data_IF_543308935040
#
_entry.id   IF_543308935040
#
_cell.length_a   1.000
_cell.length_b   1.000
_cell.length_c   1.000
_cell.angle_alpha   90.00
_cell.angle_beta   90.00
_cell.angle_gamma   90.00
#
_symmetry.space_group_name_H-M   'P 1'
#
loop_
_entity.id
_entity.type
_entity.pdbx_description
1 polymer ?
#
# COMPACT_ATOMS: atom_id res chain seq x y z
N UNK A 1 -4.79 4.93 19.57
CA UNK A 1 -3.21 5.79 20.06
C UNK A 1 -2.55 5.63 18.88
N UNK A 2 -1.98 4.64 18.49
CA UNK A 2 -1.07 4.34 17.32
C UNK A 2 -1.52 5.60 16.10
N UNK A 3 -2.49 5.72 15.17
CA UNK A 3 -3.21 6.06 14.13
C UNK A 3 -3.12 7.23 14.51
N UNK A 4 -3.45 8.14 15.62
CA UNK A 4 -3.32 9.46 16.23
C UNK A 4 -1.94 10.30 16.13
N UNK A 5 -1.01 9.11 16.58
CA UNK A 5 0.02 9.71 17.07
C UNK A 5 1.12 9.71 15.76
N UNK A 6 0.79 9.12 14.65
CA UNK A 6 1.84 8.79 13.35
C UNK A 6 0.83 10.25 12.61
N UNK A 7 -0.64 10.49 12.58
CA UNK A 7 -1.07 11.43 12.21
C UNK A 7 -0.63 12.87 12.68
N UNK A 8 -0.40 12.86 13.79
CA UNK A 8 0.08 14.37 14.93
C UNK A 8 1.72 14.32 14.19
N UNK A 9 2.74 13.38 14.22
CA UNK A 9 3.92 13.12 13.95
C UNK A 9 3.86 13.48 12.26
N UNK A 10 2.86 13.76 11.82
CA UNK A 10 2.71 13.63 9.97
C UNK A 10 3.68 13.21 9.18
N UNK A 11 3.98 12.01 9.97
CA UNK A 11 4.76 10.92 9.18
C UNK A 11 4.15 9.79 8.00
N UNK A 12 4.09 9.61 7.01
CA UNK A 12 3.59 8.82 5.95
C UNK A 12 3.80 7.53 6.42
N UNK A 13 2.57 6.40 6.16
CA UNK A 13 2.48 5.42 7.07
C UNK A 13 1.58 4.21 6.27
N UNK A 14 1.70 3.01 6.21
CA UNK A 14 0.63 1.95 6.33
C UNK A 14 0.03 1.69 7.11
N UNK A 15 -1.14 1.83 7.64
CA UNK A 15 -1.67 0.89 9.02
C UNK A 15 -2.83 -0.25 8.30
N UNK A 16 -2.28 -1.51 8.51
CA UNK A 16 -3.43 -2.93 8.37
C UNK A 16 -4.24 -2.95 9.87
N UNK A 17 -5.49 -2.63 9.95
CA UNK A 17 -6.26 -2.20 10.84
C UNK A 17 -6.62 -4.34 11.14
N UNK A 18 -6.00 -5.39 11.17
CA UNK A 18 -6.18 -6.53 11.47
C UNK A 18 -7.36 -7.16 12.11
N UNK A 19 -8.06 -6.68 13.18
CA UNK A 19 -9.00 -6.65 13.97
C UNK A 19 -10.14 -6.97 14.07
N UNK A 20 -10.52 -6.50 12.39
CA UNK A 20 -11.53 -6.47 11.52
C UNK A 20 -11.86 -8.45 10.93
N UNK A 21 -10.56 -8.76 11.72
CA UNK A 21 -10.88 -10.43 11.40
C UNK A 21 -10.68 -11.02 12.60
N UNK A 22 -11.03 -10.39 13.64
CA UNK A 22 -11.31 -11.28 14.74
C UNK A 22 -12.48 -12.04 15.01
N UNK A 23 -12.70 -13.66 14.72
CA UNK A 23 -13.82 -14.30 14.78
C UNK A 23 -14.05 -14.89 12.82
N UNK A 24 -12.76 -14.34 12.00
CA UNK A 24 -12.52 -15.11 11.16
C UNK A 24 -11.93 -16.20 11.35
N UNK A 25 -11.95 -17.41 11.00
CA UNK A 25 -10.81 -18.70 10.81
C UNK A 25 -10.14 -18.44 9.25
N UNK A 26 -10.07 -17.20 8.82
CA UNK A 26 -9.08 -17.42 7.45
C UNK A 26 -9.00 -16.11 6.66
N UNK A 27 -7.80 -15.63 6.33
CA UNK A 27 -8.17 -14.35 5.97
C UNK A 27 -7.67 -14.55 4.27
N UNK A 28 -8.53 -14.53 3.46
CA UNK A 28 -8.04 -14.30 2.00
C UNK A 28 -6.92 -13.54 1.53
N UNK A 29 -6.44 -14.11 0.35
CA UNK A 29 -5.26 -12.95 -0.03
C UNK A 29 -6.33 -11.76 -0.67
N UNK A 30 -6.99 -11.78 -0.92
CA UNK A 30 -8.25 -11.07 -1.83
C UNK A 30 -8.22 -10.10 -1.13
N UNK A 31 -8.89 -10.59 0.27
CA UNK A 31 -9.23 -9.06 1.13
C UNK A 31 -7.96 -8.83 1.76
N UNK A 32 -6.95 -9.49 2.15
CA UNK A 32 -5.84 -8.56 2.52
C UNK A 32 -5.24 -7.89 1.04
N UNK A 33 -5.04 -7.98 -0.09
CA UNK A 33 -4.59 -7.17 -0.46
C UNK A 33 -5.43 -6.07 -0.86
N UNK A 34 -7.17 -5.81 -0.94
CA UNK A 34 -7.73 -4.77 -1.12
C UNK A 34 -7.72 -4.03 0.57
N UNK A 35 -7.69 -4.41 1.60
CA UNK A 35 -7.27 -3.43 2.46
C UNK A 35 -5.95 -2.88 2.34
N UNK A 36 -4.78 -3.90 2.17
CA UNK A 36 -3.73 -2.86 1.40
C UNK A 36 -3.43 -2.12 0.94
N UNK A 37 -4.25 -2.33 -0.55
CA UNK A 37 -4.30 -1.06 -1.36
C UNK A 37 -5.11 0.07 -0.93
N UNK A 38 -6.16 0.06 -0.05
CA UNK A 38 -6.76 1.17 0.17
C UNK A 38 -5.97 1.93 1.16
N UNK A 39 -5.03 1.27 2.10
CA UNK A 39 -3.61 2.36 2.74
C UNK A 39 -2.70 3.28 1.32
N UNK A 40 -1.92 2.08 0.90
CA UNK A 40 -1.34 2.39 -0.11
C UNK A 40 -2.05 3.58 -0.76
N UNK A 41 -3.34 3.58 -1.44
CA UNK A 41 -4.17 4.88 -2.14
C UNK A 41 -3.91 5.96 -0.93
N UNK A 42 -3.88 5.75 0.23
CA UNK A 42 -3.87 7.14 1.57
C UNK A 42 -2.07 7.49 1.29
N UNK A 43 -1.23 6.37 1.13
CA UNK A 43 -0.28 7.00 1.29
C UNK A 43 0.17 7.61 -0.20
N UNK A 44 -0.19 7.48 -1.16
CA UNK A 44 -0.08 8.13 -2.52
C UNK A 44 -0.56 9.58 -2.29
N UNK A 45 -1.86 9.95 -1.89
CA UNK A 45 -2.37 11.44 -1.37
C UNK A 45 -0.95 12.12 -0.56
N UNK A 46 -0.16 11.63 0.14
CA UNK A 46 0.88 12.09 0.82
C UNK A 46 2.26 12.06 0.59
N UNK A 47 2.43 10.69 -0.57
CA UNK A 47 3.67 10.89 -1.24
C UNK A 47 3.10 10.66 -2.91
N UNK A 48 2.67 11.43 -3.58
CA UNK A 48 2.26 11.60 -4.64
C UNK A 48 3.20 11.03 -5.91
N UNK A 49 3.93 11.18 -5.51
CA UNK A 49 5.53 10.60 -6.67
C UNK A 49 5.84 9.21 -6.18
N UNK A 50 5.42 8.56 -5.32
CA UNK A 50 4.98 7.18 -5.11
C UNK A 50 4.37 6.27 -6.47
N UNK A 51 3.30 6.66 -6.52
CA UNK A 51 3.09 6.25 -8.17
C UNK A 51 3.66 6.09 -9.24
N UNK A 52 5.21 6.88 -9.19
CA UNK A 52 6.12 6.73 -10.80
C UNK A 52 6.77 5.33 -10.04
N UNK A 53 7.17 5.01 -8.97
CA UNK A 53 7.52 3.60 -8.23
C UNK A 53 6.76 2.64 -8.88
N UNK A 54 5.46 3.12 -7.67
CA UNK A 54 4.41 1.67 -8.08
C UNK A 54 4.12 1.31 -9.65
N UNK A 55 4.17 2.22 -10.93
CA UNK A 55 3.75 2.14 -12.02
C UNK A 55 4.99 0.64 -12.62
N UNK A 56 6.20 1.25 -11.99
CA UNK A 56 7.22 0.37 -12.19
C UNK A 56 6.82 -1.35 -12.07
N UNK A 57 6.46 -1.37 -11.34
CA UNK A 57 4.91 -3.19 -11.45
C UNK A 57 4.20 -3.52 -11.95
N UNK A 58 4.39 -4.32 -12.77
CA UNK A 58 4.05 -4.14 -14.10
C UNK A 58 2.45 -5.09 -13.98
N UNK A 59 2.14 -5.36 -12.43
CA UNK A 59 0.51 -5.79 -11.77
C UNK A 59 -0.23 -4.93 -11.33
N UNK A 60 0.49 -3.77 -11.22
CA UNK A 60 -0.05 -2.31 -10.45
C UNK A 60 -0.67 -1.67 -11.82
N UNK A 61 -1.88 -1.25 -11.77
CA UNK A 61 -2.55 -0.02 -12.45
C UNK A 61 -2.86 0.96 -12.14
N UNK A 62 -2.11 2.14 -12.07
CA UNK A 62 -2.32 3.30 -12.41
C UNK A 62 -3.51 4.10 -12.78
N UNK A 63 -4.89 4.72 -12.11
CA UNK A 63 -5.48 5.25 -12.67
C UNK A 63 -5.82 6.98 -11.46
N UNK A 64 -5.30 7.81 -12.65
CA UNK A 64 -5.19 8.77 -12.02
C UNK A 64 -4.48 8.77 -10.27
N UNK A 65 -5.02 9.22 -9.40
CA UNK A 65 -4.59 9.46 -8.06
C UNK A 65 -4.71 7.92 -7.55
N UNK A 66 -5.30 7.09 -8.10
CA UNK A 66 -5.72 5.41 -7.52
C UNK A 66 -4.71 4.80 -7.89
N UNK A 67 -4.60 3.25 -6.72
CA UNK A 67 -3.98 2.35 -7.79
C UNK A 67 -4.80 1.24 -7.79
N UNK A 68 -4.78 0.51 -8.67
CA UNK A 68 -5.52 -1.04 -8.31
C UNK A 68 -4.41 -2.12 -8.22
N UNK A 69 -4.71 -2.99 -7.62
CA UNK A 69 -3.62 -4.16 -7.41
C UNK A 69 -4.45 -5.71 -8.26
N UNK A 70 -3.42 -6.34 -9.36
CA UNK A 70 -3.70 -7.66 -9.46
C UNK A 70 -3.98 -8.77 -8.26
N UNK A 71 -5.22 -9.15 -8.00
CA UNK A 71 -5.38 -10.41 -7.35
C UNK A 71 -5.79 -11.86 -7.62
N UNK A 72 -5.67 -11.88 -9.06
CA UNK A 72 -6.17 -13.03 -9.64
C UNK A 72 -4.46 -14.14 -9.53
N UNK A 73 -4.54 -15.27 -8.98
CA UNK A 73 -3.53 -16.51 -8.87
C UNK A 73 -2.30 -15.89 -10.04
N UNK A 74 -2.26 -15.73 -11.00
CA UNK A 74 -1.43 -15.80 -11.98
C UNK A 74 -1.29 -14.26 -11.70
N UNK A 75 -1.63 -13.22 -11.50
CA UNK A 75 -1.23 -11.91 -11.53
C UNK A 75 -1.38 -11.37 -10.14
N UNK A 76 -0.48 -11.96 -8.85
CA UNK A 76 -0.67 -11.95 -7.19
C UNK A 76 0.54 -11.03 -7.30
N UNK A 77 0.34 -9.79 -6.55
CA UNK A 77 0.99 -8.95 -6.11
C UNK A 77 2.42 -9.21 -5.24
N UNK A 78 3.29 -9.11 -5.75
CA UNK A 78 4.66 -9.27 -4.78
C UNK A 78 4.48 -8.31 -3.71
N UNK A 79 4.69 -8.68 -2.41
CA UNK A 79 4.28 -7.45 -1.35
C UNK A 79 5.44 -7.18 -0.81
N UNK A 80 6.60 -7.70 -1.28
CA UNK A 80 8.11 -7.08 -1.29
C UNK A 80 8.26 -6.10 -2.56
N UNK A 81 8.18 -6.18 -3.50
CA UNK A 81 7.69 -5.26 -4.76
C UNK A 81 7.72 -3.73 -4.68
N UNK A 82 6.11 -3.75 -3.64
CA UNK A 82 5.94 -2.74 -3.14
C UNK A 82 6.74 -1.80 -2.13
N UNK A 83 7.12 -3.00 -1.12
CA UNK A 83 8.11 -2.14 -0.13
C UNK A 83 9.05 -1.62 -0.57
N UNK A 84 9.33 -2.29 -2.12
CA UNK A 84 10.74 -2.13 -2.73
C UNK A 84 10.34 -0.25 -3.12
N UNK A 85 9.23 -0.09 -4.33
CA UNK A 85 8.81 0.84 -4.35
C UNK A 85 9.01 1.89 -3.18
N UNK A 86 8.34 1.49 -2.30
CA UNK A 86 8.42 2.96 -0.78
C UNK A 86 9.38 3.07 -0.62
N UNK A 87 10.42 2.34 -0.70
CA UNK A 87 11.98 2.94 0.23
C UNK A 87 12.88 3.28 -0.85
N UNK A 88 12.37 2.58 -2.45
CA UNK A 88 12.98 3.80 -3.44
C UNK A 88 12.16 5.41 -3.43
N UNK A 89 11.23 5.34 -3.29
CA UNK A 89 10.51 6.96 -2.83
C UNK A 89 11.25 7.69 -2.23
N UNK A 90 11.36 7.09 -1.03
CA UNK A 90 11.90 7.57 0.80
C UNK A 90 13.45 8.13 0.56
N UNK A 91 14.38 7.08 -0.39
CA UNK A 91 15.64 7.23 -0.72
C UNK A 91 15.58 8.38 -1.59
N UNK A 92 14.86 8.33 -2.88
CA UNK A 92 14.34 9.51 -3.69
C UNK A 92 14.39 10.80 -2.89
N UNK A 93 13.58 11.19 -2.18
CA UNK A 93 13.24 12.09 -1.06
C UNK A 93 14.24 12.99 -0.30
N UNK A 94 15.58 11.78 -0.18
CA UNK A 94 16.60 12.33 1.29
C UNK A 94 17.49 12.86 -0.40
N UNK A 95 17.48 12.96 -1.15
CA UNK A 95 18.78 13.22 -2.08
C UNK A 95 18.41 14.88 -3.18
#
# INVERSE_FOLDING_TARGET
MIRITLNELNIPYVYLGLKMLEGKNYLSYKEFILEFKNEINKLIKKLPALTDFLGEIQIVKILGNEIKFGWKRKNRLNFSSILNAIEKQIKHSIR
#
